data_IF_213310145156
#
_entry.id   IF_213310145156
#
_cell.length_a   1.000
_cell.length_b   1.000
_cell.length_c   1.000
_cell.angle_alpha   90.00
_cell.angle_beta   90.00
_cell.angle_gamma   90.00
#
_symmetry.space_group_name_H-M   'P 1'
#
loop_
_entity.id
_entity.type
_entity.pdbx_description
1 polymer ?
#
# COMPACT_ATOMS: atom_id res chain seq x y z
N UNK A 1 16.65 -40.80 1.63
CA UNK A 1 15.52 -41.15 2.53
C UNK A 1 15.35 -39.98 3.34
N UNK A 2 16.29 -39.88 4.52
CA UNK A 2 16.43 -39.16 5.40
C UNK A 2 15.87 -37.21 5.01
N UNK A 3 16.77 -36.86 3.72
CA UNK A 3 16.43 -35.98 3.40
C UNK A 3 15.33 -35.37 2.71
N UNK A 4 14.31 -36.25 2.23
CA UNK A 4 12.80 -36.14 1.62
C UNK A 4 12.30 -36.19 2.96
N UNK A 5 12.34 -36.82 3.74
CA UNK A 5 11.39 -36.31 5.22
C UNK A 5 11.41 -35.04 6.14
N UNK A 6 13.41 -34.83 5.83
CA UNK A 6 13.53 -33.41 6.06
C UNK A 6 12.91 -32.16 5.62
N UNK A 7 12.38 -32.08 4.26
CA UNK A 7 11.90 -31.57 3.69
C UNK A 7 10.38 -31.43 3.62
N UNK A 8 9.79 -32.68 3.66
CA UNK A 8 8.64 -32.77 4.28
C UNK A 8 8.39 -32.13 5.56
N UNK A 9 8.84 -32.29 6.46
CA UNK A 9 8.39 -31.11 7.50
C UNK A 9 8.92 -30.09 7.96
N UNK A 10 9.58 -29.54 6.65
CA UNK A 10 10.20 -27.92 6.67
C UNK A 10 8.55 -27.30 5.63
N UNK A 11 8.96 -28.14 4.80
CA UNK A 11 7.29 -27.05 3.87
C UNK A 11 6.21 -27.63 4.85
N UNK A 12 5.89 -28.73 5.57
CA UNK A 12 4.51 -28.69 6.58
C UNK A 12 4.45 -27.48 7.29
N UNK A 13 6.00 -27.19 7.89
CA UNK A 13 5.89 -26.40 8.86
C UNK A 13 5.82 -24.81 8.47
N UNK A 14 6.51 -24.37 6.95
CA UNK A 14 5.73 -23.20 6.49
C UNK A 14 4.22 -23.02 6.00
N UNK A 15 3.69 -24.26 5.69
CA UNK A 15 2.59 -24.31 5.50
C UNK A 15 1.87 -23.79 6.88
N UNK A 16 2.28 -24.25 7.29
CA UNK A 16 1.38 -23.58 8.83
C UNK A 16 1.94 -22.40 9.41
N UNK A 17 2.90 -21.76 9.09
CA UNK A 17 3.43 -20.40 9.03
C UNK A 17 2.05 -19.18 8.63
N UNK A 18 2.52 -20.02 6.55
CA UNK A 18 1.43 -19.17 5.99
C UNK A 18 -0.21 -19.07 6.01
N UNK A 19 -0.26 -19.97 6.30
CA UNK A 19 -1.93 -20.11 6.90
C UNK A 19 -2.36 -19.33 8.25
N UNK A 20 -1.64 -19.16 9.49
CA UNK A 20 -1.40 -18.31 10.52
C UNK A 20 -1.54 -16.87 9.57
N UNK A 21 -0.64 -16.63 8.96
CA UNK A 21 -1.19 -15.23 7.99
C UNK A 21 -1.51 -14.94 7.63
N UNK A 22 -2.38 -15.73 6.84
CA UNK A 22 -3.80 -15.77 6.20
C UNK A 22 -4.97 -15.24 7.00
N UNK A 23 -4.72 -15.84 7.95
CA UNK A 23 -5.67 -15.68 9.00
C UNK A 23 -5.54 -14.35 9.82
N UNK A 24 -4.32 -14.17 10.21
CA UNK A 24 -4.06 -12.90 10.72
C UNK A 24 -4.18 -11.46 9.64
N UNK A 25 -4.10 -11.42 8.54
CA UNK A 25 -4.29 -10.85 7.75
C UNK A 25 -5.55 -10.66 6.94
N UNK A 26 -6.50 -11.91 6.86
CA UNK A 26 -8.22 -11.47 6.79
C UNK A 26 -8.96 -10.41 8.00
N UNK A 27 -8.78 -10.96 9.45
CA UNK A 27 -8.77 -10.83 10.22
C UNK A 27 -8.39 -8.44 10.31
N UNK A 28 -7.11 -8.49 9.99
CA UNK A 28 -6.27 -7.28 10.17
C UNK A 28 -7.56 -6.17 8.40
N UNK A 29 -7.71 -7.35 7.61
CA UNK A 29 -8.56 -6.88 6.66
C UNK A 29 -9.77 -6.31 6.37
N UNK A 30 -10.14 -6.67 7.25
CA UNK A 30 -11.84 -6.53 7.78
C UNK A 30 -12.05 -5.45 8.44
N UNK A 31 -11.03 -5.34 9.81
CA UNK A 31 -11.48 -3.99 10.66
C UNK A 31 -10.46 -2.72 9.82
N UNK A 32 -9.50 -3.21 8.73
CA UNK A 32 -8.93 -1.67 7.76
C UNK A 32 -10.83 -1.64 6.99
N UNK A 33 -10.72 -2.34 6.52
CA UNK A 33 -12.44 -2.00 5.39
C UNK A 33 -12.82 -1.21 6.38
N UNK A 34 -13.65 -1.28 7.61
CA UNK A 34 -14.16 -0.73 8.29
C UNK A 34 -14.00 0.61 8.62
N UNK A 35 -12.61 0.94 8.98
CA UNK A 35 -12.61 1.80 8.75
C UNK A 35 -12.43 3.07 7.99
N UNK A 36 -11.76 2.05 6.29
CA UNK A 36 -11.99 2.98 5.46
C UNK A 36 -13.39 3.44 5.22
N UNK A 37 -14.44 2.40 5.17
CA UNK A 37 -16.01 2.95 5.55
C UNK A 37 -16.56 4.13 6.28
N UNK A 38 -15.84 4.36 7.73
CA UNK A 38 -16.12 5.30 8.33
C UNK A 38 -15.14 6.57 8.19
N UNK A 39 -14.22 6.51 7.63
CA UNK A 39 -13.45 7.76 7.26
C UNK A 39 -14.20 8.34 6.05
N UNK A 40 -14.66 7.60 5.02
CA UNK A 40 -15.24 7.92 3.43
C UNK A 40 -16.19 9.48 4.20
N UNK A 41 -16.95 9.04 4.83
CA UNK A 41 -18.27 10.59 4.64
C UNK A 41 -17.84 11.63 4.94
N UNK A 42 -16.72 11.87 6.14
CA UNK A 42 -16.28 13.08 6.32
C UNK A 42 -14.86 13.43 5.21
N UNK A 43 -14.31 12.54 4.40
CA UNK A 43 -13.50 13.24 3.01
C UNK A 43 -14.76 13.41 2.24
N UNK A 44 -16.14 12.84 1.50
CA UNK A 44 -16.88 13.43 1.13
C UNK A 44 -17.47 14.51 1.23
N UNK A 45 -17.96 15.10 2.63
CA UNK A 45 -18.38 16.40 2.93
C UNK A 45 -17.41 17.21 2.95
N UNK A 46 -16.28 17.07 3.14
CA UNK A 46 -15.21 18.55 2.98
C UNK A 46 -14.85 18.60 1.82
N UNK A 47 -14.80 17.77 1.15
CA UNK A 47 -14.83 17.38 -1.02
C UNK A 47 -15.83 18.68 -1.22
N UNK A 48 -16.72 18.32 -1.06
CA UNK A 48 -18.13 18.80 -1.49
C UNK A 48 -18.10 20.23 -0.90
N UNK A 49 -17.85 20.34 0.04
CA UNK A 49 -18.41 21.62 0.54
C UNK A 49 -16.92 22.30 0.20
N UNK A 50 -15.58 22.13 -0.11
CA UNK A 50 -14.83 23.04 -1.16
C UNK A 50 -14.96 23.06 -2.38
N UNK A 51 -15.70 22.14 -3.08
CA UNK A 51 -16.47 22.45 -4.26
C UNK A 51 -17.27 23.42 -3.86
N UNK A 52 -18.24 23.51 -3.18
CA UNK A 52 -19.57 24.58 -2.98
C UNK A 52 -18.90 25.67 -2.92
N UNK A 53 -17.74 26.03 -2.16
CA UNK A 53 -16.61 27.23 -2.01
C UNK A 53 -16.27 27.76 -3.12
N UNK A 54 -15.47 26.99 -3.74
CA UNK A 54 -15.03 27.73 -4.64
C UNK A 54 -16.31 27.63 -6.16
N UNK A 55 -17.72 27.27 -6.31
CA UNK A 55 -18.64 27.75 -6.49
C UNK A 55 -19.19 29.24 -6.42
N UNK A 56 -18.97 29.32 -5.08
CA UNK A 56 -19.58 30.60 -4.97
C UNK A 56 -19.31 32.08 -5.86
N UNK A 57 -18.09 32.01 -6.30
CA UNK A 57 -17.37 33.43 -7.14
C UNK A 57 -16.73 32.66 -8.67
N UNK A 58 -17.47 33.77 -9.34
CA UNK A 58 -16.97 33.34 -10.84
C UNK A 58 -14.98 33.24 -10.93
N UNK A 59 -14.75 34.44 -10.38
CA UNK A 59 -12.94 34.46 -10.16
C UNK A 59 -12.53 34.11 -9.02
N UNK A 60 -12.84 33.07 -8.74
CA UNK A 60 -12.66 31.94 -7.08
C UNK A 60 -11.19 31.80 -7.54
N UNK A 61 -10.36 32.17 -6.56
CA UNK A 61 -8.75 32.19 -7.07
C UNK A 61 -7.99 32.15 -5.50
N UNK A 62 -7.09 30.80 -5.39
CA UNK A 62 -6.64 30.68 -4.06
C UNK A 62 -5.23 31.09 -4.45
N UNK A 63 -4.23 30.64 -3.61
CA UNK A 63 -2.67 30.06 -3.76
C UNK A 63 -2.89 28.57 -3.66
N UNK A 64 -3.89 27.76 -3.80
CA UNK A 64 -3.88 26.15 -4.09
C UNK A 64 -4.86 25.85 -4.55
N UNK A 65 -5.29 26.70 -5.75
CA UNK A 65 -6.26 26.78 -6.81
C UNK A 65 -5.20 27.13 -8.61
N UNK A 66 -4.59 28.25 -8.02
CA UNK A 66 -3.86 28.67 -9.11
C UNK A 66 -2.62 27.71 -9.64
N UNK A 67 -2.93 27.03 -10.87
CA UNK A 67 -2.19 26.47 -11.55
C UNK A 67 -0.61 27.16 -11.92
N UNK A 68 0.84 26.99 -11.54
CA UNK A 68 1.93 26.88 -11.91
C UNK A 68 2.76 26.03 -12.55
N UNK A 69 3.44 26.53 -13.61
CA UNK A 69 4.44 25.74 -14.29
C UNK A 69 5.08 25.00 -13.31
N UNK A 70 5.31 23.46 -13.60
CA UNK A 70 5.32 22.54 -12.81
C UNK A 70 7.07 22.17 -12.73
N UNK A 71 8.05 22.93 -12.28
CA UNK A 71 9.42 22.56 -11.71
C UNK A 71 9.62 21.91 -10.30
N UNK A 72 8.55 21.56 -9.83
CA UNK A 72 9.58 21.22 -8.65
C UNK A 72 8.15 20.20 -7.76
N UNK A 73 8.31 18.78 -7.60
CA UNK A 73 7.33 18.00 -7.17
C UNK A 73 7.48 17.80 -5.80
N UNK A 74 6.65 17.19 -5.09
CA UNK A 74 6.80 16.47 -3.86
C UNK A 74 5.55 15.57 -3.96
N UNK A 75 5.87 14.09 -3.79
CA UNK A 75 5.43 12.97 -3.65
C UNK A 75 4.88 12.30 -2.25
N UNK A 76 4.00 12.07 -1.72
CA UNK A 76 3.30 11.66 -0.82
C UNK A 76 3.67 10.17 -1.41
N UNK A 77 3.92 8.75 -1.09
CA UNK A 77 4.58 7.58 -1.15
C UNK A 77 3.84 6.31 -0.15
N UNK A 78 2.74 6.22 0.21
CA UNK A 78 2.12 4.99 0.59
C UNK A 78 2.67 3.78 0.53
N UNK A 79 3.48 2.45 0.99
CA UNK A 79 3.81 1.42 1.14
C UNK A 79 3.72 0.88 2.05
N UNK A 80 3.80 -0.76 2.51
CA UNK A 80 4.28 -1.23 3.54
C UNK A 80 4.84 -1.05 4.18
N UNK A 81 5.13 -1.35 5.73
CA UNK A 81 6.52 -1.58 6.47
C UNK A 81 7.00 -3.01 6.78
N UNK A 82 6.30 -4.20 6.09
CA UNK A 82 6.60 -5.91 5.45
C UNK A 82 6.20 -5.78 4.07
N UNK A 83 6.80 -7.26 4.26
CA UNK A 83 6.82 -7.87 3.09
C UNK A 83 5.65 -9.17 3.15
N UNK A 84 6.07 -10.01 1.96
CA UNK A 84 4.90 -11.04 1.82
C UNK A 84 3.40 -10.53 1.80
N UNK A 85 3.47 -9.76 0.88
CA UNK A 85 2.09 -9.08 0.37
C UNK A 85 2.29 -8.81 -1.43
N UNK A 86 2.75 -9.99 -2.13
CA UNK A 86 2.86 -10.04 -3.47
C UNK A 86 3.44 -8.69 -4.17
N UNK A 87 2.79 -8.01 -4.94
CA UNK A 87 3.08 -7.17 -5.61
C UNK A 87 3.13 -5.76 -4.92
N UNK A 88 2.11 -5.81 -4.25
CA UNK A 88 1.91 -4.83 -3.22
C UNK A 88 2.91 -3.44 -2.98
N UNK A 89 3.87 -3.13 -2.68
CA UNK A 89 4.85 -2.87 -1.83
C UNK A 89 5.61 -2.21 -4.04
N UNK A 90 5.98 -3.40 -4.70
CA UNK A 90 6.90 -2.67 -5.45
C UNK A 90 5.86 -2.52 -7.12
N UNK A 91 4.65 -2.42 -6.94
CA UNK A 91 3.86 -1.91 -7.99
C UNK A 91 3.62 -0.03 -7.94
N UNK A 92 3.27 -0.02 -6.15
CA UNK A 92 3.07 1.41 -6.36
C UNK A 92 4.27 2.39 -6.25
N UNK A 93 5.40 1.93 -5.62
CA UNK A 93 6.75 2.27 -5.95
C UNK A 93 7.48 2.69 -7.59
N UNK A 94 7.00 1.38 -8.02
CA UNK A 94 7.24 1.70 -9.77
C UNK A 94 6.05 2.54 -10.39
N UNK A 95 4.88 2.88 -9.66
CA UNK A 95 4.46 4.15 -9.90
C UNK A 95 4.64 5.61 -9.63
N UNK A 96 5.08 5.10 -8.41
CA UNK A 96 6.15 6.69 -8.11
C UNK A 96 6.83 6.80 -8.80
N UNK A 97 8.00 5.86 -9.33
CA UNK A 97 9.13 6.47 -9.67
C UNK A 97 8.74 6.55 -11.31
N UNK A 98 7.64 5.73 -12.08
CA UNK A 98 7.51 6.30 -13.02
C UNK A 98 7.12 7.80 -13.60
N UNK A 99 6.21 8.32 -12.65
CA UNK A 99 5.54 9.54 -12.60
C UNK A 99 6.04 10.78 -12.68
N UNK A 100 7.52 10.76 -12.44
CA UNK A 100 8.54 11.82 -12.79
C UNK A 100 9.39 11.32 -14.15
N UNK A 101 9.34 9.93 -15.00
CA UNK A 101 10.16 10.32 -15.76
C UNK A 101 10.12 10.94 -16.83
N UNK A 102 11.04 11.88 -16.86
CA UNK A 102 11.48 13.18 -18.03
C UNK A 102 11.45 14.25 -17.31
N UNK A 103 11.06 14.45 -15.65
CA UNK A 103 11.35 15.37 -15.17
C UNK A 103 12.65 15.85 -15.18
N UNK A 104 13.49 17.04 -15.27
CA UNK A 104 14.41 17.97 -15.06
C UNK A 104 14.87 17.12 -13.41
N UNK A 105 14.34 17.51 -12.63
CA UNK A 105 14.93 17.23 -10.92
C UNK A 105 13.90 16.21 -10.70
N UNK A 106 14.32 15.17 -9.89
CA UNK A 106 14.07 14.41 -8.53
C UNK A 106 12.44 14.98 -7.87
N UNK A 107 11.51 14.55 -7.92
CA UNK A 107 10.26 14.77 -6.61
C UNK A 107 11.32 14.57 -5.46
N UNK A 108 10.80 15.47 -4.53
CA UNK A 108 10.66 15.15 -2.91
C UNK A 108 10.17 14.73 -2.15
N UNK A 109 10.39 13.91 -1.56
CA UNK A 109 9.18 12.49 -0.85
C UNK A 109 9.09 12.96 0.52
N UNK A 110 7.86 12.61 0.71
CA UNK A 110 7.58 12.06 1.95
C UNK A 110 6.96 10.87 2.04
N UNK A 111 7.48 9.30 2.85
CA UNK A 111 7.66 8.54 2.45
C UNK A 111 6.75 7.51 3.80
N UNK A 112 6.13 6.59 3.12
CA UNK A 112 4.84 6.32 4.48
C UNK A 112 5.09 4.91 4.64
N UNK A 113 5.98 4.37 5.41
CA UNK A 113 6.20 2.77 5.63
C UNK A 113 7.35 2.39 5.40
N UNK A 114 7.95 1.23 6.09
CA UNK A 114 9.41 1.15 6.08
C UNK A 114 9.81 0.68 4.24
N UNK A 115 9.05 0.14 3.28
CA UNK A 115 9.65 -0.08 1.98
C UNK A 115 9.23 1.20 1.05
N UNK A 116 8.78 2.16 1.69
CA UNK A 116 9.02 3.57 0.90
C UNK A 116 10.04 3.97 1.23
N UNK A 117 10.25 3.83 2.38
CA UNK A 117 11.74 4.63 3.00
C UNK A 117 13.03 4.01 2.31
N UNK A 118 13.16 2.73 2.64
CA UNK A 118 14.21 1.82 1.91
C UNK A 118 14.16 2.28 0.64
N UNK A 119 13.09 2.14 -0.21
CA UNK A 119 13.34 1.89 -1.80
C UNK A 119 13.81 3.74 -2.39
N UNK A 120 13.26 4.65 -1.86
CA UNK A 120 13.61 5.93 -2.10
C UNK A 120 15.29 6.55 -1.35
N UNK A 121 15.17 6.04 -0.22
CA UNK A 121 16.52 6.21 0.39
C UNK A 121 17.61 5.53 -0.87
N UNK A 122 17.63 4.63 -1.29
CA UNK A 122 18.64 4.00 -1.70
C UNK A 122 19.07 4.42 -3.02
N UNK A 123 17.93 4.94 -3.69
CA UNK A 123 18.20 5.46 -5.19
C UNK A 123 18.54 7.23 -4.91
N UNK A 124 18.89 7.54 -3.79
CA UNK A 124 19.09 9.36 -3.54
C UNK A 124 17.88 10.02 -3.98
N UNK A 125 16.69 9.70 -3.55
CA UNK A 125 15.90 10.45 -3.62
C UNK A 125 15.67 11.88 -1.83
N UNK A 126 15.62 13.20 -2.11
CA UNK A 126 15.26 13.84 -1.37
C UNK A 126 14.27 13.67 -0.39
N UNK A 127 14.11 12.53 1.06
CA UNK A 127 13.08 12.44 1.42
C UNK A 127 13.11 13.69 2.70
N UNK A 128 12.21 14.42 2.66
CA UNK A 128 11.19 15.32 3.56
C UNK A 128 10.95 14.92 4.45
N UNK A 129 9.75 13.99 4.51
CA UNK A 129 9.10 13.14 5.35
C UNK A 129 9.55 11.69 5.68
N UNK A 130 9.50 11.22 6.72
CA UNK A 130 9.86 9.88 7.11
C UNK A 130 8.74 9.08 7.73
N UNK A 131 8.00 8.33 7.82
CA UNK A 131 6.55 7.81 8.96
C UNK A 131 6.80 6.22 8.71
N UNK A 132 7.82 5.32 9.60
CA UNK A 132 7.35 4.13 9.80
C UNK A 132 6.35 3.78 10.39
N UNK A 133 6.10 2.42 10.25
CA UNK A 133 4.75 1.84 11.19
C UNK A 133 3.71 2.17 11.55
N UNK A 134 2.96 3.46 10.69
CA UNK A 134 1.73 4.16 10.99
C UNK A 134 0.88 4.07 9.73
N UNK A 135 1.01 3.13 9.12
CA UNK A 135 -0.04 2.37 8.46
C UNK A 135 -1.44 1.98 8.90
N UNK A 136 -0.47 0.96 10.12
CA UNK A 136 -1.92 0.08 10.99
C UNK A 136 -3.07 1.28 11.42
N UNK A 137 -2.79 2.09 12.47
CA UNK A 137 -3.50 2.83 12.72
C UNK A 137 -3.00 4.38 12.93
N UNK A 138 -2.83 5.02 11.68
CA UNK A 138 -2.74 6.03 11.75
C UNK A 138 -3.27 7.45 12.46
N UNK A 139 -2.99 7.68 13.40
CA UNK A 139 -3.79 9.39 13.60
C UNK A 139 -4.00 10.38 13.14
N UNK A 140 -4.66 11.33 13.75
CA UNK A 140 -5.34 11.96 12.63
C UNK A 140 -3.75 13.43 13.21
N UNK A 141 -3.77 13.22 14.10
CA UNK A 141 -2.59 14.16 14.60
C UNK A 141 -1.01 13.89 13.46
N UNK A 142 -0.81 12.49 12.93
CA UNK A 142 0.40 12.07 12.44
C UNK A 142 -0.20 12.73 10.62
N UNK A 143 -1.86 12.68 9.98
CA UNK A 143 -2.10 12.59 8.87
C UNK A 143 -2.24 14.57 8.82
N UNK A 144 -2.11 15.26 10.14
CA UNK A 144 -2.32 16.66 9.89
C UNK A 144 -1.09 17.20 9.95
N UNK A 145 0.15 16.39 10.75
CA UNK A 145 1.87 16.57 10.48
C UNK A 145 2.10 16.32 8.95
N UNK A 146 1.62 15.37 8.17
CA UNK A 146 2.44 14.82 6.67
C UNK A 146 1.16 16.04 5.74
N UNK A 147 0.47 16.28 6.26
CA UNK A 147 -0.53 17.60 5.20
C UNK A 147 -0.33 18.97 5.25
N UNK A 148 0.59 19.02 6.60
CA UNK A 148 0.90 20.77 7.12
C UNK A 148 2.83 20.64 6.41
N UNK A 149 3.20 19.52 6.50
CA UNK A 149 4.44 19.73 5.39
C UNK A 149 4.32 20.18 4.35
N UNK A 150 3.56 19.18 3.84
CA UNK A 150 3.24 19.63 2.16
C UNK A 150 2.78 20.86 1.73
N UNK A 151 1.76 21.26 2.69
CA UNK A 151 1.40 22.74 2.05
C UNK A 151 1.84 24.14 2.72
N UNK A 152 2.94 23.76 3.48
CA UNK A 152 4.09 24.88 3.80
C UNK A 152 4.76 24.97 2.94
N UNK A 153 5.77 23.57 2.07
CA UNK A 153 6.65 23.59 1.25
C UNK A 153 6.04 24.10 -0.12
N UNK A 154 4.54 23.77 0.08
CA UNK A 154 3.81 24.45 -1.32
C UNK A 154 3.54 25.49 -1.44
N UNK A 155 3.20 26.57 0.00
CA UNK A 155 2.90 27.71 0.05
C UNK A 155 4.27 28.39 -0.08
N UNK A 156 5.41 28.16 0.55
CA UNK A 156 6.62 28.68 -0.15
C UNK A 156 7.38 28.76 -0.96
N UNK A 157 6.88 27.81 -2.24
CA UNK A 157 6.95 27.92 -3.62
C UNK A 157 8.51 26.59 -3.65
N UNK A 158 8.34 26.20 -2.51
CA UNK A 158 9.32 25.21 -2.72
C UNK A 158 9.15 24.05 -3.56
N UNK A 159 7.88 23.75 -4.09
CA UNK A 159 7.10 22.64 -4.92
C UNK A 159 5.90 23.11 -5.24
N UNK A 160 5.47 22.70 -6.22
CA UNK A 160 4.70 23.57 -7.30
C UNK A 160 3.54 22.19 -7.97
N UNK A 161 3.79 21.25 -7.08
CA UNK A 161 2.67 20.07 -7.21
C UNK A 161 3.06 18.99 -6.53
N UNK A 162 1.61 18.40 -6.04
CA UNK A 162 1.88 17.73 -5.04
C UNK A 162 0.96 16.38 -5.11
N UNK A 163 1.56 15.18 -4.87
CA UNK A 163 0.56 13.93 -5.48
C UNK A 163 0.83 12.99 -4.41
N UNK A 164 -0.81 12.42 -3.99
CA UNK A 164 -0.40 11.04 -3.20
C UNK A 164 -0.32 10.03 -4.34
N UNK A 165 0.54 8.98 -3.71
CA UNK A 165 0.76 7.39 -4.49
C UNK A 165 0.36 6.52 -3.20
N UNK A 166 -0.63 5.81 -3.30
CA UNK A 166 -1.36 4.68 -3.11
C UNK A 166 -1.94 3.54 -3.61
N UNK A 167 -2.78 2.36 -2.72
CA UNK A 167 -2.84 1.68 -3.55
C UNK A 167 -4.39 1.50 -3.14
N UNK A 168 -5.41 1.30 -3.80
CA UNK A 168 -7.00 1.43 -3.59
C UNK A 168 -7.27 0.16 -3.34
N UNK A 169 -8.00 -0.28 -2.35
CA UNK A 169 -8.58 -1.61 -2.45
C UNK A 169 -9.69 -1.38 -3.13
N UNK A 170 -10.12 -2.45 -4.51
CA UNK A 170 -11.23 -2.51 -4.86
C UNK A 170 -11.75 -4.07 -4.59
N UNK A 171 -11.24 -5.00 -4.40
CA UNK A 171 -11.95 -5.98 -4.05
C UNK A 171 -10.11 -7.03 -3.81
N UNK A 172 -10.80 -7.96 -2.86
CA UNK A 172 -9.62 -9.02 -2.25
C UNK A 172 -8.92 -9.49 -3.26
N UNK A 173 -9.10 -10.05 -4.94
CA UNK A 173 -8.21 -10.06 -5.88
C UNK A 173 -7.81 -8.70 -6.54
N UNK A 174 -7.83 -7.85 -6.52
CA UNK A 174 -7.65 -6.35 -7.71
C UNK A 174 -7.50 -5.30 -6.31
N UNK A 175 -5.72 -4.90 -6.54
CA UNK A 175 -5.73 -4.14 -5.91
C UNK A 175 -4.76 -3.04 -6.67
N UNK A 176 -5.62 -1.87 -6.70
CA UNK A 176 -4.97 -0.95 -7.99
C UNK A 176 -4.02 0.14 -6.98
N UNK A 177 -2.91 0.53 -7.71
CA UNK A 177 -1.58 1.67 -7.50
C UNK A 177 -2.73 2.62 -8.42
N UNK A 178 -2.78 3.85 -7.45
CA UNK A 178 -3.29 4.87 -7.70
C UNK A 178 -2.35 6.25 -7.46
N UNK A 179 -2.72 6.93 -8.45
CA UNK A 179 -2.01 8.54 -8.37
C UNK A 179 -2.87 9.44 -8.56
N UNK A 180 -2.91 10.51 -7.05
CA UNK A 180 -4.04 11.58 -7.00
C UNK A 180 -3.07 12.53 -6.84
N UNK A 181 -3.38 13.67 -7.15
CA UNK A 181 -3.12 15.22 -7.36
C UNK A 181 -3.98 15.86 -6.52
N UNK A 182 -2.91 16.19 -5.34
CA UNK A 182 -3.67 17.10 -4.21
C UNK A 182 -3.21 18.47 -4.30
N UNK A 183 -2.70 18.73 -4.83
CA UNK A 183 -2.25 20.56 -5.19
C UNK A 183 -1.45 20.88 -6.21
N UNK A 184 -1.56 21.86 -6.99
CA UNK A 184 -3.01 22.77 -7.01
C UNK A 184 -4.12 21.80 -7.12
N UNK A 185 -5.35 22.40 -6.33
CA UNK A 185 -6.65 22.13 -6.16
C UNK A 185 -7.30 21.93 -7.36
N UNK A 186 -7.95 20.26 -7.86
CA UNK A 186 -8.63 20.81 -8.71
C UNK A 186 -10.25 20.85 -8.12
N UNK A 187 -11.51 22.24 -8.28
CA UNK A 187 -12.13 22.05 -7.75
C UNK A 187 -13.11 22.29 -8.96
N UNK A 188 -14.78 21.25 -8.46
CA UNK A 188 -15.45 21.36 -9.51
C UNK A 188 -16.64 22.34 -9.63
N UNK A 189 -16.91 23.26 -10.30
CA UNK A 189 -18.14 24.22 -10.62
C UNK A 189 -19.05 23.13 -10.36
N UNK A 190 -20.00 23.07 -9.32
CA UNK A 190 -20.73 22.87 -8.95
C UNK A 190 -22.30 23.95 -9.64
N UNK A 191 -23.50 23.31 -10.07
CA UNK A 191 -24.44 24.23 -10.52
C UNK A 191 -25.49 24.42 -9.57
N UNK A 192 -26.42 25.47 -9.40
CA UNK A 192 -27.78 25.54 -8.31
C UNK A 192 -27.30 25.70 -6.96
N UNK A 193 -25.82 25.61 -6.58
CA UNK A 193 -25.82 26.44 -4.86
C UNK A 193 -25.68 27.82 -5.10
N UNK A 194 -26.88 27.91 -4.39
CA UNK A 194 -27.26 29.45 -4.11
C UNK A 194 -26.00 30.07 -3.18
N UNK A 195 -25.87 31.56 -3.46
CA UNK A 195 -24.75 32.32 -3.11
C UNK A 195 -25.11 31.96 -0.79
N UNK A 196 -24.21 31.15 -0.63
CA UNK A 196 -23.96 31.30 0.46
C UNK A 196 -23.25 32.56 0.74
N UNK A 197 -23.74 33.33 2.54
CA UNK A 197 -22.41 34.25 2.68
C UNK A 197 -21.22 33.67 3.93
N UNK A 198 -19.90 33.82 2.90
CA UNK A 198 -18.48 33.54 3.92
C UNK A 198 -18.54 34.29 4.49
N UNK A 199 -17.56 34.26 5.85
CA UNK A 199 -16.95 35.40 6.52
C UNK A 199 -15.86 34.90 7.12
N UNK A 200 -14.52 35.46 6.58
CA UNK A 200 -14.48 36.94 6.11
C UNK A 200 -14.96 36.94 4.77
N UNK A 201 -14.47 36.01 4.00
CA UNK A 201 -14.13 35.74 2.18
C UNK A 201 -14.46 34.27 2.17
N UNK A 202 -14.97 33.90 1.09
CA UNK A 202 -15.18 32.25 0.23
C UNK A 202 -13.57 31.94 0.36
N UNK A 203 -12.62 32.69 0.13
CA UNK A 203 -10.97 32.31 -0.16
C UNK A 203 -10.87 31.45 1.41
N UNK A 204 -11.03 33.04 2.27
CA UNK A 204 -10.16 32.65 3.42
C UNK A 204 -10.73 31.53 4.12
N UNK A 205 -12.18 31.33 3.80
CA UNK A 205 -12.65 29.86 4.37
C UNK A 205 -12.08 28.76 3.87
N UNK A 206 -11.76 28.91 2.42
CA UNK A 206 -11.59 27.43 1.54
C UNK A 206 -9.71 27.11 2.04
N UNK A 207 -8.86 28.46 2.39
CA UNK A 207 -7.57 28.19 2.53
C UNK A 207 -7.48 28.17 4.13
N UNK A 208 -8.39 27.93 4.74
CA UNK A 208 -8.73 27.16 6.33
C UNK A 208 -9.25 25.64 6.68
N UNK A 209 -9.72 25.26 5.04
CA UNK A 209 -10.71 23.92 5.39
C UNK A 209 -9.23 22.82 4.31
N UNK A 210 -8.74 23.54 3.46
CA UNK A 210 -7.62 22.88 2.96
C UNK A 210 -6.46 22.22 3.66
N UNK A 211 -6.09 22.76 4.67
CA UNK A 211 -5.30 21.46 5.79
C UNK A 211 -5.74 20.46 5.88
N UNK A 212 -7.59 20.91 6.64
CA UNK A 212 -8.08 19.67 7.44
C UNK A 212 -8.60 18.66 5.92
N UNK A 213 -8.45 18.85 4.94
CA UNK A 213 -9.10 18.69 3.69
C UNK A 213 -7.76 17.49 3.38
N UNK A 214 -6.75 18.11 2.82
CA UNK A 214 -5.50 17.45 2.54
C UNK A 214 -5.19 16.44 3.86
N UNK A 215 -5.20 16.62 4.90
CA UNK A 215 -5.13 15.60 5.98
C UNK A 215 -6.14 14.59 6.16
N UNK A 216 -7.29 14.89 5.78
CA UNK A 216 -8.46 13.50 5.63
C UNK A 216 -7.57 13.07 4.02
N UNK A 217 -7.63 13.39 3.35
CA UNK A 217 -6.92 12.58 2.16
C UNK A 217 -5.63 11.62 2.23
N UNK A 218 -5.00 11.96 3.01
CA UNK A 218 -3.85 11.49 3.65
C UNK A 218 -4.04 10.22 4.46
N UNK A 219 -5.17 10.86 5.46
CA UNK A 219 -5.62 9.27 6.37
C UNK A 219 -6.34 8.16 5.41
N UNK A 220 -7.14 8.64 4.43
CA UNK A 220 -8.04 7.99 3.39
C UNK A 220 -6.86 6.89 2.63
N UNK A 221 -6.31 7.60 2.26
CA UNK A 221 -5.08 6.94 1.58
C UNK A 221 -4.48 6.70 1.94
N UNK A 222 -4.16 6.19 3.08
CA UNK A 222 -3.21 5.75 4.05
C UNK A 222 -3.96 4.14 4.83
N UNK A 223 -5.57 4.53 4.89
CA UNK A 223 -6.35 3.39 5.54
C UNK A 223 -6.68 2.46 4.39
N UNK A 224 -6.99 2.95 3.12
CA UNK A 224 -7.30 2.24 1.71
C UNK A 224 -5.98 1.42 1.32
N UNK A 225 -4.69 2.36 1.68
CA UNK A 225 -3.64 1.58 1.12
C UNK A 225 -2.81 0.05 2.24
N UNK A 226 -3.44 0.45 3.58
CA UNK A 226 -3.24 -0.76 4.38
C UNK A 226 -4.40 -1.85 4.38
N UNK A 227 -5.71 -1.68 3.78
CA UNK A 227 -6.64 -2.29 3.49
C UNK A 227 -5.68 -3.34 2.33
N UNK A 228 -5.40 -2.83 0.92
CA UNK A 228 -5.15 -3.28 0.47
C UNK A 228 -3.90 -4.54 0.21
N UNK A 229 -3.16 -4.05 1.36
CA UNK A 229 -1.59 -4.64 1.75
C UNK A 229 -2.28 -5.86 2.33
N UNK A 230 -2.79 -5.91 3.48
CA UNK A 230 -3.82 -7.12 3.73
C UNK A 230 -4.20 -8.10 2.93
N UNK A 231 -5.21 -6.99 1.79
CA UNK A 231 -6.05 -8.10 1.25
C UNK A 231 -4.56 -8.94 -0.10
N UNK A 232 -3.95 -7.95 -0.27
CA UNK A 232 -2.53 -8.97 -1.17
C UNK A 232 -1.98 -9.37 -0.48
N UNK A 233 -1.42 -9.75 0.77
CA UNK A 233 -0.83 -10.77 1.56
C UNK A 233 -1.54 -11.87 1.90
N UNK A 234 -3.18 -11.64 2.53
CA UNK A 234 -3.98 -12.44 2.24
C UNK A 234 -3.49 -13.60 1.52
N UNK A 235 -4.17 -13.09 0.07
CA UNK A 235 -4.07 -13.70 -1.62
C UNK A 235 -2.62 -14.25 -1.58
N UNK A 236 -2.00 -13.57 -1.42
CA UNK A 236 -0.10 -13.92 -1.07
C UNK A 236 0.08 -15.65 -0.19
N UNK A 237 -0.03 -15.33 0.82
CA UNK A 237 0.00 -16.46 2.22
C UNK A 237 -1.14 -17.91 1.60
N UNK A 238 -2.51 -17.20 1.14
CA UNK A 238 -3.52 -18.76 0.66
C UNK A 238 -2.29 -19.36 -0.51
N UNK A 239 -2.22 -18.58 -1.58
CA UNK A 239 -1.64 -18.96 -2.57
C UNK A 239 -0.20 -20.02 -1.60
N UNK A 240 0.79 -19.39 -1.03
CA UNK A 240 2.32 -20.35 -0.37
C UNK A 240 1.38 -21.38 -0.06
N UNK A 241 0.05 -21.10 0.94
CA UNK A 241 -0.07 -22.73 1.88
C UNK A 241 -0.75 -23.44 0.47
N UNK A 242 -0.92 -23.33 -0.65
CA UNK A 242 -1.85 -24.54 -1.70
C UNK A 242 -0.78 -24.85 -2.43
N UNK A 243 0.62 -23.99 -2.57
CA UNK A 243 2.09 -24.31 -2.91
C UNK A 243 2.23 -25.63 -2.40
N UNK A 244 2.56 -24.91 -0.79
CA UNK A 244 2.90 -26.25 0.12
C UNK A 244 2.47 -27.34 0.35
N UNK A 245 0.65 -27.66 0.23
CA UNK A 245 -0.02 -28.92 0.11
C UNK A 245 0.26 -29.48 -0.80
N UNK A 246 0.49 -29.23 -1.91
CA UNK A 246 1.14 -30.14 -3.51
C UNK A 246 2.35 -29.76 -3.10
N UNK A 247 3.59 -29.61 -2.65
CA UNK A 247 4.84 -30.21 -2.51
C UNK A 247 5.03 -31.13 -1.53
N UNK A 248 4.33 -31.01 -0.23
CA UNK A 248 3.83 -31.92 0.44
C UNK A 248 3.60 -33.85 -0.13
N UNK A 249 2.28 -33.11 -1.34
CA UNK A 249 1.73 -34.31 -1.48
C UNK A 249 2.98 -35.40 -2.43
N UNK A 250 3.67 -34.41 -3.15
CA UNK A 250 4.56 -34.71 -4.50
C UNK A 250 5.75 -35.11 -3.42
N UNK A 251 6.71 -34.48 -2.48
CA UNK A 251 7.56 -35.10 -1.59
C UNK A 251 6.92 -36.23 -1.02
N UNK A 252 5.71 -36.78 -0.58
CA UNK A 252 5.04 -37.72 0.07
C UNK A 252 5.07 -39.02 -0.87
N UNK A 253 5.14 -38.62 -1.97
CA UNK A 253 4.76 -40.18 -3.16
C UNK A 253 6.26 -40.25 -3.12
N UNK A 254 7.43 -39.28 -3.66
CA UNK A 254 8.66 -39.72 -3.72
C UNK A 254 9.48 -40.40 -2.37
N UNK A 255 8.80 -39.73 -1.38
CA UNK A 255 9.92 -40.42 -0.12
C UNK A 255 8.81 -41.96 -0.41
N UNK A 256 7.98 -42.06 -0.89
CA UNK A 256 7.42 -44.02 -0.31
C UNK A 256 7.98 -44.84 -1.84
N UNK A 257 8.22 -44.17 -3.10
CA UNK A 257 8.54 -44.80 -3.99
C UNK A 257 10.19 -45.02 -3.76
N UNK A 258 10.80 -44.01 -2.99
CA UNK A 258 12.22 -43.94 -2.31
C UNK A 258 12.35 -45.46 -1.52
N UNK A 259 11.39 -44.85 -0.30
CA UNK A 259 11.40 -46.11 0.84
C UNK A 259 10.89 -47.93 0.36
N UNK A 260 9.91 -47.87 -0.92
CA UNK A 260 10.40 -49.29 -1.38
C UNK A 260 11.19 -49.72 -2.33
N UNK A 261 11.95 -48.88 -2.84
CA UNK A 261 13.05 -49.06 -3.61
C UNK A 261 14.38 -49.76 -2.35
N UNK A 262 14.01 -48.85 -1.92
CA UNK A 262 15.43 -49.20 -0.36
C UNK A 262 14.95 -50.39 0.02
N UNK A 263 13.78 -51.01 0.46
CA UNK A 263 13.46 -52.35 0.97
C UNK A 263 13.44 -53.24 0.31
N UNK A 264 13.42 -53.17 -1.10
CA UNK A 264 13.63 -54.09 -2.37
C UNK A 264 15.02 -54.09 -2.00
N UNK A 265 15.53 -53.50 -2.55
CA UNK A 265 16.93 -53.14 -2.76
C UNK A 265 17.32 -54.65 -1.10
N UNK A 266 17.52 -54.15 0.08
CA UNK A 266 17.94 -54.88 1.37
C UNK A 266 17.02 -55.90 1.18
N UNK A 267 15.77 -56.29 0.73
CA UNK A 267 15.62 -58.18 0.46
C UNK A 267 16.76 -58.87 -0.66
N UNK A 268 16.29 -58.18 -1.87
CA UNK A 268 17.64 -58.78 -2.75
C UNK A 268 19.12 -58.80 -1.74
N UNK A 269 19.31 -58.42 -1.26
CA UNK A 269 20.62 -58.37 -0.50
C UNK A 269 20.66 -59.18 0.14
N UNK A 270 19.71 -59.51 0.89
CA UNK A 270 19.59 -60.53 2.05
C UNK A 270 19.45 -61.98 1.45
N UNK A 271 18.38 -61.83 0.20
CA UNK A 271 18.23 -63.23 -0.22
C UNK A 271 19.66 -63.55 -1.31
N UNK A 272 20.33 -63.23 -1.80
CA UNK A 272 21.66 -62.99 -2.53
C UNK A 272 22.50 -63.55 -1.53
N UNK A 273 22.52 -62.76 -0.40
CA UNK A 273 23.93 -63.64 0.31
C UNK A 273 23.46 -64.65 1.07
N UNK A 274 22.33 -65.03 1.20
CA UNK A 274 21.72 -66.24 1.26
C UNK A 274 22.25 -67.43 0.53
N UNK A 275 21.85 -66.74 -0.65
CA UNK A 275 22.24 -68.27 -1.74
C UNK A 275 23.80 -68.24 -1.93
N UNK A 276 24.18 -67.51 -1.66
CA UNK A 276 26.15 -67.30 -1.90
C UNK A 276 26.58 -68.04 -0.64
N UNK A 277 25.84 -69.04 -0.05
CA UNK A 277 26.45 -69.34 1.52
C UNK A 277 25.64 -71.06 1.53
N UNK A 278 25.34 -70.95 0.23
CA UNK A 278 25.01 -72.66 0.01
C UNK A 278 25.93 -72.76 -0.94
#
# INVERSE_FOLDING_TARGET
>A
MKDIKRRIKSVGSTRQITKAMELVSSSKLRKAKQRAEQARPYFNELYKSMCEIASANTDFSTVFTQKREIKHRLFIVVAGDRGLAGGYNSNVLKLAAAAHAGDAEKPKIIAIGKKSIEYFSKRDYDIVGSYPNIAENIKPAQAQDIADTAIEMFRRGEVDDVQVFFTMFVSQLAQEPQQLAVLPMKTQKLEGYGAMNYDPSPEAVFDRIVPKFTASLVQCAVVEAYASEQGARRTAMESATDNADAMTESLSLLYNRARQASITQEITEIVSGANALE
#
